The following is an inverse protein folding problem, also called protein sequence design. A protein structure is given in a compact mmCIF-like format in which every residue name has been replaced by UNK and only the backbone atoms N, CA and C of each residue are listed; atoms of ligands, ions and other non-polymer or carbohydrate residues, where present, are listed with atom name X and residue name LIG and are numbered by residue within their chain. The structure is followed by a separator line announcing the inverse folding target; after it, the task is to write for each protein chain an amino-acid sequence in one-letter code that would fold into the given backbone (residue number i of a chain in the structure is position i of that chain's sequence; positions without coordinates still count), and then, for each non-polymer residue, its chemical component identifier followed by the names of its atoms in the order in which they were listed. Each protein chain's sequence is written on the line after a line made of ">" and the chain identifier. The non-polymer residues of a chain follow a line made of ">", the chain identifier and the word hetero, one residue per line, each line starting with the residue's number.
data_IF_304173243486
#
_entry.id   IF_304173243486
#
_cell.length_a   1.000
_cell.length_b   1.000
_cell.length_c   1.000
_cell.angle_alpha   90.00
_cell.angle_beta   90.00
_cell.angle_gamma   90.00
#
_symmetry.space_group_name_H-M   'P 1'
#
loop_
_entity.id
_entity.type
_entity.pdbx_description
1 polymer ?
#
# COMPACT_ATOMS: atom_id res chain seq x y z
N UNK A 1 6.21 21.30 -14.26
CA UNK A 1 6.33 20.73 -13.16
C UNK A 1 5.27 19.44 -12.16
N UNK A 2 5.34 18.77 -12.39
CA UNK A 2 3.85 17.37 -11.90
C UNK A 2 3.62 17.46 -10.58
N UNK A 3 2.42 18.65 -10.52
CA UNK A 3 1.90 18.77 -9.25
C UNK A 3 1.33 17.57 -8.20
N UNK A 4 0.95 17.13 -7.14
CA UNK A 4 0.08 15.95 -6.80
C UNK A 4 -1.04 16.28 -7.02
N UNK A 5 -1.70 15.11 -6.92
CA UNK A 5 -2.92 15.15 -7.49
C UNK A 5 -4.15 14.34 -6.12
N UNK A 6 -5.09 15.26 -5.60
CA UNK A 6 -5.99 14.43 -5.06
C UNK A 6 -6.11 12.69 -5.49
N UNK A 7 -7.25 11.81 -4.52
CA UNK A 7 -7.52 10.71 -5.26
C UNK A 7 -8.38 11.21 -5.98
N UNK A 8 -8.69 9.91 -7.22
CA UNK A 8 -9.61 9.80 -8.07
C UNK A 8 -10.88 9.42 -7.20
N UNK A 9 -12.38 9.93 -7.71
CA UNK A 9 -13.45 9.19 -7.22
C UNK A 9 -13.75 7.21 -6.93
N UNK A 10 -12.52 6.74 -7.72
CA UNK A 10 -12.49 5.35 -8.06
C UNK A 10 -11.73 4.73 -7.10
N UNK A 11 -10.71 5.55 -7.09
CA UNK A 11 -9.02 5.45 -5.94
C UNK A 11 -9.99 5.63 -4.69
N UNK A 12 -10.38 6.50 -4.44
CA UNK A 12 -11.34 7.01 -2.81
C UNK A 12 -12.19 5.64 -2.71
N UNK A 13 -12.92 5.12 -3.42
CA UNK A 13 -13.53 4.07 -3.21
C UNK A 13 -13.10 2.52 -3.08
N UNK A 14 -11.76 2.45 -3.83
CA UNK A 14 -11.26 1.47 -3.81
C UNK A 14 -10.23 0.99 -2.10
N UNK A 15 -9.88 2.22 -2.16
CA UNK A 15 -8.55 2.37 -0.43
C UNK A 15 -10.42 2.46 0.73
N UNK A 16 -11.51 3.00 0.26
CA UNK A 16 -12.45 2.79 1.02
C UNK A 16 -13.11 0.67 1.40
N UNK A 17 -12.92 0.60 0.28
CA UNK A 17 -13.28 -1.33 0.04
C UNK A 17 -12.36 -2.27 1.08
N UNK A 18 -11.24 -1.17 1.05
CA UNK A 18 -9.54 -2.07 1.93
C UNK A 18 -9.91 -1.55 3.19
N UNK A 19 -9.49 -0.42 3.59
CA UNK A 19 -9.62 0.11 4.54
C UNK A 19 -10.62 0.83 5.52
N UNK A 20 -11.62 0.46 5.04
CA UNK A 20 -13.21 1.10 5.95
C UNK A 20 -12.79 2.50 6.06
N UNK A 21 -13.25 3.11 7.47
CA UNK A 21 -13.12 4.30 8.12
C UNK A 21 -11.36 4.21 8.48
N UNK A 22 -10.56 2.99 8.77
CA UNK A 22 -9.45 3.73 9.48
C UNK A 22 -8.33 4.41 8.27
N UNK A 23 -8.44 4.71 7.09
CA UNK A 23 -8.06 5.27 6.14
C UNK A 23 -8.76 6.53 5.76
N UNK A 24 -8.25 7.77 5.75
CA UNK A 24 -9.15 9.51 5.12
C UNK A 24 -8.43 9.33 3.88
N UNK A 25 -9.65 8.98 2.89
CA UNK A 25 -9.02 9.29 1.30
C UNK A 25 -8.88 10.52 1.20
N UNK A 26 -9.36 11.48 1.80
CA UNK A 26 -9.67 12.67 1.49
C UNK A 26 -7.87 14.06 2.07
N UNK A 27 -6.99 12.82 2.76
CA UNK A 27 -5.84 13.27 3.30
C UNK A 27 -4.85 12.30 2.59
N UNK A 28 -5.10 11.70 1.40
CA UNK A 28 -4.30 10.85 0.69
C UNK A 28 -4.35 11.80 -1.01
N UNK A 29 -2.85 11.90 -1.53
CA UNK A 29 -2.47 11.89 -2.88
C UNK A 29 -1.43 10.87 -3.66
N UNK A 30 -1.65 11.75 -5.11
CA UNK A 30 -0.79 10.36 -5.60
C UNK A 30 0.13 12.07 -6.31
N UNK A 31 1.00 11.47 -6.63
CA UNK A 31 2.04 11.99 -7.52
C UNK A 31 3.58 11.64 -8.34
N UNK A 32 3.26 11.74 -9.32
CA UNK A 32 4.52 11.23 -10.42
C UNK A 32 5.71 11.98 -10.56
N UNK A 33 6.21 11.67 -9.61
CA UNK A 33 7.51 12.35 -9.41
C UNK A 33 8.46 11.34 -8.25
N UNK A 34 9.85 11.68 -7.85
CA UNK A 34 10.75 11.13 -6.68
C UNK A 34 9.93 11.93 -5.34
N UNK A 35 10.06 11.15 -4.37
CA UNK A 35 10.21 11.26 -3.27
C UNK A 35 10.90 12.17 -2.77
N UNK A 36 12.50 11.58 -2.73
CA UNK A 36 13.73 11.94 -2.61
C UNK A 36 14.84 11.52 -3.44
N UNK A 37 15.60 12.25 -3.69
CA UNK A 37 17.22 12.13 -4.66
C UNK A 37 17.65 10.34 -4.68
N UNK A 38 17.58 10.14 -3.36
CA UNK A 38 17.68 9.03 -3.23
C UNK A 38 17.20 7.25 -3.58
N UNK A 39 15.91 7.98 -3.58
CA UNK A 39 15.01 6.76 -3.62
C UNK A 39 14.90 5.69 -4.94
N UNK A 40 15.21 3.97 -4.67
CA UNK A 40 15.53 3.54 -5.55
C UNK A 40 14.33 3.39 -6.95
N UNK A 41 14.24 3.20 -8.08
CA UNK A 41 13.54 3.12 -9.11
C UNK A 41 12.72 2.38 -8.90
N UNK A 42 12.36 1.39 -7.98
CA UNK A 42 11.06 0.24 -7.95
C UNK A 42 10.47 0.03 -6.42
N UNK A 43 11.18 1.92 -5.82
CA UNK A 43 10.47 1.67 -4.33
C UNK A 43 9.29 2.95 -4.26
N UNK A 44 8.11 2.82 -4.11
CA UNK A 44 6.96 3.94 -3.89
C UNK A 44 7.64 4.34 -2.26
N UNK A 45 7.19 5.62 -2.05
CA UNK A 45 7.30 6.21 -0.39
C UNK A 45 6.34 6.91 -0.28
N UNK A 46 5.47 6.92 0.80
CA UNK A 46 4.11 7.72 1.42
C UNK A 46 4.62 8.53 2.60
N UNK A 47 5.69 9.18 2.58
CA UNK A 47 6.15 9.49 4.31
C UNK A 47 4.90 10.85 4.81
N UNK A 48 4.49 11.12 4.14
CA UNK A 48 3.64 12.55 4.42
C UNK A 48 1.90 12.15 3.50
N UNK A 49 1.65 10.76 3.46
CA UNK A 49 -0.03 10.86 3.04
C UNK A 49 0.03 11.04 1.41
N UNK A 50 1.22 10.76 0.52
CA UNK A 50 1.22 11.30 -0.81
C UNK A 50 1.84 10.07 -0.86
N UNK A 51 1.41 9.40 -1.82
CA UNK A 51 2.22 7.95 -3.03
C UNK A 51 3.01 8.84 -3.86
N UNK A 52 4.41 8.56 -3.90
CA UNK A 52 5.39 9.02 -4.91
C UNK A 52 5.93 8.00 -5.98
N UNK A 53 5.08 8.10 -7.37
CA UNK A 53 5.53 7.09 -8.41
C UNK A 53 6.93 7.76 -8.91
N UNK A 54 7.95 7.32 -9.11
CA UNK A 54 8.95 7.14 -10.02
C UNK A 54 8.75 7.71 -11.28
N UNK A 55 8.56 8.90 -11.90
CA UNK A 55 8.43 8.78 -13.82
C UNK A 55 9.12 7.78 -14.50
N UNK A 56 10.36 7.20 -14.21
CA UNK A 56 10.94 6.41 -14.55
C UNK A 56 10.38 5.18 -14.87
N UNK A 57 9.75 5.05 -13.89
CA UNK A 57 9.24 3.41 -13.96
C UNK A 57 7.88 2.84 -14.70
N UNK A 58 7.39 3.75 -15.02
CA UNK A 58 6.17 3.65 -16.36
C UNK A 58 5.00 3.14 -15.41
N UNK A 59 4.86 3.35 -14.13
CA UNK A 59 3.48 2.34 -13.29
C UNK A 59 2.59 3.52 -13.04
N UNK A 60 2.98 4.90 -13.14
CA UNK A 60 2.09 5.89 -12.79
C UNK A 60 0.67 5.63 -13.80
N UNK A 61 -0.62 5.72 -12.98
CA UNK A 61 -1.81 5.61 -13.30
C UNK A 61 -2.74 6.86 -13.14
N UNK A 62 -3.05 7.47 -14.22
CA UNK A 62 -4.11 9.25 -13.73
C UNK A 62 -5.44 8.22 -12.90
N UNK A 63 -5.82 7.24 -12.97
CA UNK A 63 -6.38 6.21 -11.94
C UNK A 63 -6.08 4.90 -12.09
N UNK A 64 -5.88 4.66 -10.45
CA UNK A 64 -5.28 3.25 -10.30
C UNK A 64 -6.73 2.61 -10.36
N UNK A 65 -7.39 2.60 -9.94
CA UNK A 65 -8.96 2.12 -10.31
C UNK A 65 -9.44 1.44 -11.18
N UNK A 66 -8.76 2.01 -12.52
CA UNK A 66 -9.39 1.18 -13.75
C UNK A 66 -7.74 0.94 -14.21
N UNK A 67 -6.66 0.40 -13.10
CA UNK A 67 -5.86 -0.01 -13.60
C UNK A 67 -5.70 -1.56 -13.74
N UNK A 68 -4.76 -1.75 -14.41
CA UNK A 68 -4.61 -3.82 -14.42
C UNK A 68 -4.78 -3.96 -12.33
N UNK A 69 -5.16 -5.35 -12.66
CA UNK A 69 -5.00 -5.61 -11.23
C UNK A 69 -3.81 -6.04 -10.05
N UNK A 70 -2.90 -5.99 -11.00
CA UNK A 70 -1.07 -6.20 -9.90
C UNK A 70 -0.93 -4.43 -9.96
N UNK A 71 -1.47 -3.61 -10.71
CA UNK A 71 -1.12 -2.06 -10.34
C UNK A 71 -2.13 -1.50 -8.90
N UNK A 72 -3.47 -2.03 -8.99
CA UNK A 72 -4.34 -2.00 -8.27
C UNK A 72 -3.48 -2.18 -6.81
N UNK A 73 -3.08 -3.39 -6.73
CA UNK A 73 -2.57 -3.96 -5.70
C UNK A 73 -1.22 -3.38 -5.48
N UNK A 74 -0.16 -3.06 -5.69
CA UNK A 74 0.32 -2.04 -5.96
C UNK A 74 0.02 -0.59 -5.03
N UNK A 75 -1.01 -0.27 -5.43
CA UNK A 75 -1.38 1.21 -5.01
C UNK A 75 -2.28 0.93 -3.96
N UNK A 76 -2.96 -0.51 -3.49
CA UNK A 76 -3.13 -1.01 -1.85
C UNK A 76 -2.34 -1.02 -1.08
N UNK A 77 -0.70 -1.48 -1.57
CA UNK A 77 0.36 -1.53 -0.75
C UNK A 77 0.94 -0.42 -0.24
N UNK A 78 1.01 0.39 -1.04
CA UNK A 78 1.02 2.34 -0.95
C UNK A 78 0.09 2.82 -0.14
N UNK A 79 -1.27 3.08 -0.14
CA UNK A 79 -1.91 2.66 0.77
C UNK A 79 -1.90 2.97 2.36
N UNK A 80 -1.67 1.01 2.07
CA UNK A 80 -1.65 1.13 3.66
C UNK A 80 -0.05 1.36 4.30
N UNK A 81 1.04 2.10 3.25
CA UNK A 81 1.65 3.00 3.74
C UNK A 81 1.51 4.25 4.01
N UNK A 82 0.19 4.87 3.51
CA UNK A 82 -0.36 6.12 4.10
C UNK A 82 -1.23 5.72 5.09
N UNK A 83 -1.98 5.00 5.10
CA UNK A 83 -2.60 4.38 6.80
C UNK A 83 -1.63 4.64 7.49
N UNK A 84 -0.57 4.17 7.30
CA UNK A 84 0.24 4.07 9.12
C UNK A 84 0.72 5.27 9.31
N UNK A 85 1.24 6.16 8.50
CA UNK A 85 1.53 7.11 8.45
C UNK A 85 0.25 8.38 8.89
N UNK A 86 -1.04 8.23 8.53
CA UNK A 86 -2.56 8.66 9.10
C UNK A 86 -2.33 8.35 10.97
N UNK A 87 -1.95 6.89 10.78
CA UNK A 87 -1.84 6.52 12.41
C UNK A 87 -0.95 6.70 13.01
N UNK A 88 -0.25 7.55 12.61
CA UNK A 88 0.48 8.12 13.81
C UNK A 88 2.49 7.77 13.51
N UNK A 89 2.61 6.52 12.68
CA UNK A 89 3.47 6.10 12.14
C UNK A 89 4.92 7.17 11.47
N UNK A 90 5.98 7.11 12.27
CA UNK A 90 7.15 8.34 11.41
C UNK A 90 7.18 7.28 10.25
N UNK A 91 7.03 6.65 8.91
CA UNK A 91 7.76 6.22 8.52
C UNK A 91 9.54 6.23 8.05
N UNK A 92 10.05 7.73 7.85
CA UNK A 92 11.59 7.72 7.27
C UNK A 92 11.94 7.29 8.65
N UNK A 93 11.60 6.80 9.91
CA UNK A 93 12.79 6.25 10.93
C UNK A 93 12.47 4.65 11.03
N UNK A 94 11.61 4.07 10.57
CA UNK A 94 10.91 3.02 10.60
C UNK A 94 11.48 1.67 9.34
N UNK A 95 12.02 2.60 7.85
CA UNK A 95 12.25 1.86 6.75
C UNK A 95 13.73 2.06 6.74
N UNK A 96 14.43 0.98 7.29
CA UNK A 96 15.81 0.88 7.14
C UNK A 96 16.17 -0.15 6.21
N UNK A 97 17.76 -0.25 5.93
CA UNK A 97 17.75 -1.08 4.57
C UNK A 97 17.48 -2.20 5.01
N UNK A 98 17.34 -3.06 5.56
CA UNK A 98 16.85 -4.56 6.01
C UNK A 98 15.90 -4.54 6.04
N UNK A 99 14.20 -4.51 5.47
CA UNK A 99 13.17 -4.63 5.53
C UNK A 99 13.02 -5.68 4.73
N UNK A 100 12.47 -6.85 5.30
CA UNK A 100 12.24 -7.98 4.45
C UNK A 100 10.70 -7.90 4.14
N UNK A 101 10.63 -8.31 2.94
CA UNK A 101 9.37 -8.32 2.37
C UNK A 101 8.39 -9.43 2.55
N UNK A 102 9.52 -10.72 2.70
CA UNK A 102 9.13 -11.99 2.80
C UNK A 102 8.75 -12.15 4.61
N UNK A 103 7.60 -12.99 4.44
CA UNK A 103 7.06 -13.40 6.04
C UNK A 103 6.36 -14.34 5.88
N UNK A 104 5.88 -15.33 6.68
CA UNK A 104 5.26 -16.34 7.11
C UNK A 104 3.69 -15.45 7.86
N UNK A 105 2.69 -16.31 7.97
CA UNK A 105 1.82 -15.68 8.84
C UNK A 105 1.82 -16.73 10.19
N UNK A 106 2.34 -16.02 11.31
CA UNK A 106 2.41 -16.97 12.06
C UNK A 106 1.19 -16.76 13.11
N UNK A 107 0.32 -18.10 13.41
CA UNK A 107 -0.93 -18.42 14.06
C UNK A 107 -0.50 -17.58 15.44
N UNK A 108 -1.04 -16.51 15.93
CA UNK A 108 -1.62 -15.56 17.05
C UNK A 108 -0.27 -14.59 16.80
N UNK A 109 0.40 -14.72 15.84
CA UNK A 109 0.54 -13.09 15.63
C UNK A 109 -0.08 -12.25 15.11
N UNK A 110 -0.15 -11.13 15.75
CA UNK A 110 -1.44 -9.54 15.75
C UNK A 110 -0.33 -8.86 14.57
N UNK A 111 -1.35 -8.20 13.56
CA UNK A 111 -0.74 -7.78 12.53
C UNK A 111 0.37 -6.42 12.81
N UNK A 112 -0.24 -5.96 14.13
CA UNK A 112 0.84 -5.10 14.45
C UNK A 112 2.48 -5.30 14.97
N UNK A 113 2.42 -6.72 14.93
CA UNK A 113 3.84 -7.74 15.25
C UNK A 113 4.38 -7.73 13.99
N UNK A 114 4.03 -7.34 12.34
CA UNK A 114 4.60 -7.58 11.26
C UNK A 114 5.61 -5.97 11.02
N UNK A 115 6.36 -6.37 10.34
CA UNK A 115 7.37 -5.31 10.02
C UNK A 115 6.18 -4.01 9.27
N UNK A 116 6.70 -2.81 8.61
CA UNK A 116 5.85 -2.40 7.58
C UNK A 116 5.35 -2.58 6.69
N UNK A 117 6.45 -3.22 6.09
CA UNK A 117 6.38 -3.63 4.52
C UNK A 117 5.53 -5.05 4.77
N UNK A 118 5.61 -5.61 5.74
CA UNK A 118 5.00 -6.76 5.70
C UNK A 118 3.00 -6.69 5.92
N UNK A 119 3.18 -5.15 6.78
CA UNK A 119 1.48 -5.49 6.72
C UNK A 119 1.03 -4.84 5.87
N UNK A 120 1.93 -4.00 4.38
CA UNK A 120 1.54 -3.50 3.61
C UNK A 120 1.55 -4.91 2.37
N UNK A 121 2.29 -5.39 2.30
CA UNK A 121 2.13 -6.90 1.24
C UNK A 121 1.16 -8.09 1.70
N UNK A 122 0.72 -7.89 3.05
CA UNK A 122 -0.56 -8.82 3.56
C UNK A 122 -1.63 -8.09 3.51
N UNK A 123 -2.17 -6.85 3.07
CA UNK A 123 -3.16 -5.36 2.73
C UNK A 123 -3.30 -6.09 1.71
N UNK A 124 -2.01 -5.86 0.73
CA UNK A 124 -1.97 -6.13 -0.85
C UNK A 124 -2.68 -7.44 -1.45
N UNK A 125 -2.13 -8.70 -0.53
CA UNK A 125 -2.49 -9.79 -0.52
C UNK A 125 -4.16 -10.29 -0.59
N UNK A 126 -4.54 -9.74 0.67
CA UNK A 126 -5.68 -9.90 0.90
C UNK A 126 -6.91 -9.30 -0.34
N UNK A 127 -6.25 -7.69 -0.72
CA UNK A 127 -6.86 -7.55 -1.68
C UNK A 127 -6.80 -8.39 -3.11
N UNK A 128 -5.72 -8.87 -3.61
CA UNK A 128 -6.11 -9.15 -4.90
C UNK A 128 -6.33 -10.84 -4.80
N UNK A 129 -6.87 -11.54 -3.43
CA UNK A 129 -7.14 -12.50 -3.19
C UNK A 129 -9.07 -12.38 -3.37
N UNK A 130 -9.28 -11.25 -2.23
CA UNK A 130 -10.07 -10.80 -2.53
C UNK A 130 -11.10 -10.52 -4.37
N UNK A 131 -10.07 -10.51 -4.93
CA UNK A 131 -10.69 -9.93 -6.39
C UNK A 131 -10.10 -11.48 -6.94
N UNK A 132 -10.16 -12.25 -6.80
CA UNK A 132 -9.99 -13.69 -7.24
C UNK A 132 -8.49 -13.81 -7.60
N UNK A 133 -7.53 -13.01 -7.74
CA UNK A 133 -6.41 -13.67 -7.71
C UNK A 133 -5.56 -15.04 -7.32
N UNK A 134 -5.21 -15.76 -8.30
CA UNK A 134 -4.44 -16.77 -8.04
C UNK A 134 -3.20 -16.62 -7.86
N UNK A 135 -2.52 -16.86 -6.34
CA UNK A 135 -1.57 -16.89 -5.95
C UNK A 135 -0.48 -17.33 -5.34
N UNK A 136 0.02 -18.49 -5.89
CA UNK A 136 0.87 -19.79 -5.65
C UNK A 136 1.81 -19.45 -4.25
N UNK A 137 1.39 -20.48 -3.50
CA UNK A 137 2.17 -20.54 -1.83
C UNK A 137 1.50 -19.43 -1.21
N UNK A 138 0.44 -18.67 -1.28
CA UNK A 138 0.42 -18.38 0.15
C UNK A 138 -0.98 -18.32 0.88
N UNK A 139 -1.16 -17.88 1.70
CA UNK A 139 -2.58 -18.87 2.86
C UNK A 139 -4.14 -18.22 2.31
N UNK A 140 -5.08 -18.86 2.44
CA UNK A 140 -6.17 -18.36 1.98
C UNK A 140 -6.72 -17.29 2.68
N UNK A 141 -7.28 -16.70 1.46
CA UNK A 141 -8.39 -15.49 2.33
C UNK A 141 -8.62 -15.29 3.44
N UNK A 142 -9.46 -15.97 4.22
CA UNK A 142 -10.04 -16.29 5.44
C UNK A 142 -8.56 -16.02 6.45
N UNK A 143 -7.70 -15.95 6.28
CA UNK A 143 -6.54 -15.92 7.53
C UNK A 143 -6.25 -14.97 7.59
N UNK A 144 -6.36 -14.03 6.16
CA UNK A 144 -5.81 -12.14 5.85
C UNK A 144 -6.99 -11.41 6.56
N UNK A 145 -8.15 -12.01 6.32
CA UNK A 145 -9.45 -11.13 6.97
C UNK A 145 -9.76 -11.30 8.66
N UNK A 146 -9.26 -12.52 9.17
CA UNK A 146 -8.40 -12.21 10.19
C UNK A 146 -7.88 -11.86 11.55
N UNK A 147 -6.41 -11.40 10.44
CA UNK A 147 -5.33 -10.89 10.94
C UNK A 147 -5.52 -9.16 10.57
N UNK A 148 -6.65 -8.80 9.89
CA UNK A 148 -6.69 -6.96 9.03
C UNK A 148 -7.00 -6.88 10.51
N UNK A 149 -7.06 -5.29 10.96
CA UNK A 149 -7.45 -4.87 11.93
C UNK A 149 -8.71 -3.66 11.96
N UNK A 150 -9.33 -3.85 10.88
CA UNK A 150 -10.04 -2.95 10.21
C UNK A 150 -11.17 -3.89 9.28
#
# INVERSE_FOLDING_TARGET
>A
MARSRPLTPGEAELARSVFGDALDPARAAVANRKWAFFQPRNTTMAPLGTIHFNPASGLYREDFAQAPLGLQGLFIHELAHVWQHQSGLFLPLQRHPFCRYDYILEPGRPFGRYGIEQQAEIVRHAFLLRRGADLPGIAPLSLYEALLPF
#
